data_IF_522228481167
#
_entry.id   IF_522228481167
#
_cell.length_a   1.000
_cell.length_b   1.000
_cell.length_c   1.000
_cell.angle_alpha   90.00
_cell.angle_beta   90.00
_cell.angle_gamma   90.00
#
_symmetry.space_group_name_H-M   'P 1'
#
loop_
_entity.id
_entity.type
_entity.pdbx_description
1 polymer ?
#
# COMPACT_ATOMS: atom_id res chain seq x y z
N UNK A 1 10.52 -16.81 5.16
CA UNK A 1 9.89 -15.73 6.21
C UNK A 1 8.58 -15.14 5.49
N UNK A 2 7.75 -15.05 6.20
CA UNK A 2 6.29 -14.43 5.49
C UNK A 2 6.54 -12.75 6.05
N UNK A 3 6.67 -11.62 5.05
CA UNK A 3 7.16 -10.43 5.16
C UNK A 3 6.21 -9.13 5.77
N UNK A 4 5.20 -10.39 5.86
CA UNK A 4 4.18 -9.61 6.49
C UNK A 4 2.98 -10.57 7.09
N UNK A 5 2.54 -10.17 8.72
CA UNK A 5 1.97 -11.01 9.36
C UNK A 5 0.74 -11.33 9.05
N UNK A 6 0.01 -11.43 7.60
CA UNK A 6 -0.68 -11.72 6.86
C UNK A 6 -0.44 -12.38 5.52
N UNK A 7 -1.41 -13.23 5.05
CA UNK A 7 -1.66 -13.21 3.53
C UNK A 7 -2.60 -12.83 3.22
N UNK A 8 -1.98 -11.60 1.92
CA UNK A 8 -2.37 -10.79 0.82
C UNK A 8 -4.08 -11.62 0.16
N UNK A 9 -4.63 -10.98 0.10
CA UNK A 9 -6.12 -11.16 -0.70
C UNK A 9 -5.87 -10.87 -2.44
N UNK A 10 -6.06 -11.99 -3.34
CA UNK A 10 -5.69 -11.12 -4.89
C UNK A 10 -5.99 -9.83 -5.16
N UNK A 11 -4.72 -9.09 -5.46
CA UNK A 11 -5.09 -7.56 -5.70
C UNK A 11 -4.58 -6.77 -5.02
N UNK A 12 -4.75 -5.29 -5.42
CA UNK A 12 -4.38 -4.11 -4.56
C UNK A 12 -5.37 -3.22 -4.74
N UNK A 13 -5.91 -2.71 -4.20
CA UNK A 13 -6.77 -1.45 -3.62
C UNK A 13 -5.90 -0.03 -4.29
N UNK A 14 -5.92 0.58 -5.58
CA UNK A 14 -5.82 1.42 -5.69
C UNK A 14 -5.82 3.06 -5.45
N UNK A 15 -5.40 3.51 -4.39
CA UNK A 15 -5.43 4.77 -3.90
C UNK A 15 -5.20 5.97 -4.57
N UNK A 16 -5.81 6.92 -4.99
CA UNK A 16 -5.64 8.46 -5.38
C UNK A 16 -5.14 9.54 -4.67
N UNK A 17 -4.17 9.70 -4.22
CA UNK A 17 -3.48 11.00 -3.09
C UNK A 17 -3.64 12.33 -3.52
N UNK A 18 -4.28 12.79 -2.40
CA UNK A 18 -4.66 13.82 -2.63
C UNK A 18 -3.02 15.12 -2.69
N UNK A 19 -2.45 15.95 -3.07
CA UNK A 19 -1.32 17.01 -2.84
C UNK A 19 -0.79 17.36 -1.98
N UNK A 20 -1.33 17.34 -0.73
CA UNK A 20 -0.77 17.50 0.52
C UNK A 20 -0.35 15.70 1.08
N UNK A 21 -1.06 14.81 0.57
CA UNK A 21 -0.75 13.57 0.98
C UNK A 21 0.38 12.75 -0.20
N UNK A 22 0.86 13.65 -1.20
CA UNK A 22 1.85 13.30 -2.09
C UNK A 22 3.15 13.53 -1.19
N UNK A 23 2.94 15.00 -0.40
CA UNK A 23 4.03 15.28 -0.08
C UNK A 23 4.30 14.64 1.49
N UNK A 24 3.40 14.31 1.96
CA UNK A 24 3.44 13.56 3.51
C UNK A 24 3.85 11.60 2.69
N UNK A 25 3.61 11.00 1.76
CA UNK A 25 4.42 10.05 1.16
C UNK A 25 5.49 10.12 1.33
N UNK A 26 6.33 11.17 1.32
CA UNK A 26 7.74 11.24 1.38
C UNK A 26 8.38 10.54 2.80
N UNK A 27 7.41 10.94 3.51
CA UNK A 27 7.61 10.67 4.89
C UNK A 27 7.95 8.94 4.91
N UNK A 28 6.85 8.43 4.39
CA UNK A 28 7.29 6.80 4.18
C UNK A 28 8.74 6.02 3.93
N UNK A 29 9.37 6.75 3.19
CA UNK A 29 10.70 6.42 3.29
C UNK A 29 11.17 6.68 4.32
N UNK A 30 10.92 7.10 5.76
CA UNK A 30 10.81 6.96 7.08
C UNK A 30 10.84 5.57 7.91
N UNK A 31 9.53 5.15 7.01
CA UNK A 31 8.69 4.20 8.00
C UNK A 31 9.54 2.56 8.12
N UNK A 32 9.55 1.98 8.98
CA UNK A 32 9.95 0.47 9.11
C UNK A 32 9.53 -0.39 7.59
N UNK A 33 10.47 -0.36 6.44
CA UNK A 33 9.61 -0.93 5.26
C UNK A 33 10.58 -2.14 5.04
N UNK A 34 10.33 -3.17 4.17
CA UNK A 34 10.65 -4.47 4.10
C UNK A 34 10.64 -4.95 2.40
N UNK A 35 11.88 -4.80 2.06
CA UNK A 35 12.26 -5.23 0.24
C UNK A 35 11.43 -6.18 -0.01
N UNK A 36 11.04 -6.51 -0.99
CA UNK A 36 10.97 -7.74 -1.62
C UNK A 36 11.17 -7.96 -3.32
N UNK A 37 11.67 -8.99 -2.89
CA UNK A 37 12.40 -9.15 -4.54
C UNK A 37 11.51 -10.28 -4.82
N UNK A 38 10.94 -9.96 -5.82
CA UNK A 38 9.97 -10.57 -6.55
C UNK A 38 10.76 -12.05 -7.05
N UNK A 39 10.25 -12.78 -7.94
CA UNK A 39 10.33 -13.85 -8.81
C UNK A 39 11.00 -13.12 -9.85
N UNK A 40 11.50 -13.63 -11.09
CA UNK A 40 12.12 -13.11 -12.63
C UNK A 40 10.80 -12.80 -13.40
N UNK A 41 11.00 -11.29 -13.66
CA UNK A 41 9.73 -10.88 -14.76
C UNK A 41 9.15 -10.14 -14.14
N UNK A 42 9.10 -9.99 -12.35
CA UNK A 42 8.38 -9.13 -11.99
C UNK A 42 9.47 -7.78 -11.32
N UNK A 43 8.58 -6.78 -11.16
CA UNK A 43 9.40 -5.67 -10.40
C UNK A 43 10.06 -5.37 -8.91
N UNK A 44 11.01 -5.02 -8.32
CA UNK A 44 11.27 -4.93 -6.57
C UNK A 44 10.55 -4.06 -6.64
N UNK A 45 9.94 -3.98 -5.13
CA UNK A 45 9.20 -3.19 -4.41
C UNK A 45 8.95 -3.19 -3.03
N UNK A 46 8.89 -2.19 -2.45
CA UNK A 46 8.75 -1.82 -0.95
C UNK A 46 7.45 -2.20 -0.49
N UNK A 47 7.99 -2.56 0.49
CA UNK A 47 5.78 -2.89 2.03
C UNK A 47 6.27 -1.77 2.85
N UNK A 48 5.30 -1.52 3.29
CA UNK A 48 5.02 -0.42 4.28
C UNK A 48 3.77 -0.87 5.48
N UNK A 49 4.12 -1.70 6.37
CA UNK A 49 2.85 -2.14 7.37
C UNK A 49 2.02 -0.44 7.74
N UNK A 50 0.81 -1.01 7.59
CA UNK A 50 -0.07 0.21 7.74
C UNK A 50 -1.04 0.24 8.01
N UNK A 51 -2.06 0.63 8.41
CA UNK A 51 -4.11 0.75 8.69
C UNK A 51 -5.06 0.98 8.35
N UNK A 52 -5.90 0.49 7.84
CA UNK A 52 -7.17 1.06 7.39
C UNK A 52 -8.43 1.02 8.55
N UNK A 53 -8.67 2.29 9.51
CA UNK A 53 -8.97 2.19 10.56
C UNK A 53 -8.13 1.05 11.15
N UNK A 54 -9.13 -0.07 11.91
CA UNK A 54 -8.21 -1.19 12.60
C UNK A 54 -7.60 -2.54 11.77
N UNK A 55 -7.85 -1.72 10.35
CA UNK A 55 -7.73 -3.75 9.68
C UNK A 55 -6.49 -3.18 9.31
N UNK A 56 -5.39 -4.65 9.85
CA UNK A 56 -3.96 -4.67 8.98
C UNK A 56 -3.80 -4.72 7.97
N UNK A 57 -2.76 -3.68 6.70
CA UNK A 57 -2.54 -3.73 5.57
C UNK A 57 -1.18 -3.27 5.35
N UNK A 58 -0.58 -3.49 4.20
CA UNK A 58 0.64 -2.69 4.17
C UNK A 58 -0.09 -1.76 2.43
N UNK A 59 1.22 -0.94 2.20
CA UNK A 59 1.58 -0.07 1.01
C UNK A 59 2.56 -0.75 0.53
N UNK A 60 2.35 -1.00 -0.70
CA UNK A 60 3.12 -1.43 -1.75
C UNK A 60 3.74 -0.29 -2.71
N UNK A 61 5.08 -0.20 -2.70
CA UNK A 61 5.89 1.07 -3.38
C UNK A 61 6.15 0.42 -4.01
N UNK A 62 6.08 0.22 -5.80
CA UNK A 62 6.98 -0.66 -6.70
C UNK A 62 8.15 0.72 -7.10
N UNK A 63 9.21 -0.45 -7.12
CA UNK A 63 10.58 0.83 -7.56
C UNK A 63 10.95 0.39 -9.07
N UNK A 64 9.54 1.41 -9.63
CA UNK A 64 9.73 1.41 -11.48
C UNK A 64 9.62 2.84 -11.76
N UNK A 65 10.43 3.17 -12.36
CA UNK A 65 10.98 3.99 -12.76
C UNK A 65 10.03 5.08 -13.79
N UNK A 66 9.52 6.37 -13.54
CA UNK A 66 8.15 6.90 -13.69
C UNK A 66 6.96 6.81 -12.94
N UNK A 67 7.12 5.55 -11.84
CA UNK A 67 5.57 5.48 -11.37
C UNK A 67 4.89 6.44 -10.68
N UNK A 68 3.76 6.71 -11.02
CA UNK A 68 2.42 7.63 -10.59
C UNK A 68 2.91 7.78 -9.23
N UNK A 69 3.00 9.21 -8.75
CA UNK A 69 3.69 9.88 -7.26
C UNK A 69 2.33 9.68 -6.45
N UNK A 70 1.20 10.20 -7.44
CA UNK A 70 0.17 10.30 -6.51
C UNK A 70 -1.12 9.02 -6.29
N UNK A 71 -0.37 7.99 -7.00
CA UNK A 71 -0.90 6.42 -6.59
C UNK A 71 -0.21 5.42 -5.48
N UNK A 72 -1.53 4.98 -4.64
CA UNK A 72 -0.58 4.07 -3.41
C UNK A 72 -1.42 2.73 -4.29
N UNK A 73 -0.87 1.87 -4.00
CA UNK A 73 -1.29 0.28 -3.84
C UNK A 73 -0.95 -0.18 -2.38
N UNK A 74 -2.57 -0.83 -2.02
CA UNK A 74 -2.68 -1.06 -0.92
C UNK A 74 -3.12 -2.73 -1.09
N UNK A 75 -2.85 -3.24 0.05
CA UNK A 75 -2.49 -5.16 -0.05
C UNK A 75 -3.37 -5.48 1.36
N UNK A 76 -4.53 -6.32 1.13
CA UNK A 76 -4.48 -6.21 2.97
C UNK A 76 -5.04 -8.17 2.96
N UNK A 77 -5.95 -8.69 3.93
CA UNK A 77 -6.08 -9.93 4.15
C UNK A 77 -7.32 -10.40 3.67
N UNK A 78 -8.19 -9.35 3.34
CA UNK A 78 -9.35 -9.43 2.75
C UNK A 78 -9.64 -8.26 1.48
N UNK A 79 -10.37 -8.73 0.70
CA UNK A 79 -11.30 -8.29 -0.44
C UNK A 79 -11.38 -6.40 0.18
N UNK A 80 -10.46 -5.41 0.08
CA UNK A 80 -11.10 -4.33 1.00
C UNK A 80 -12.41 -3.25 0.66
N UNK A 81 -12.35 -3.37 -0.84
CA UNK A 81 -13.72 -3.15 -1.27
C UNK A 81 -15.18 -3.70 -1.17
N UNK A 82 -15.43 -4.85 -0.60
CA UNK A 82 -16.27 -5.48 -0.36
C UNK A 82 -16.32 -5.50 1.52
N UNK A 83 -15.20 -5.72 2.09
CA UNK A 83 -15.36 -5.36 3.46
C UNK A 83 -15.45 -3.98 4.00
N UNK A 84 -15.28 -2.47 3.15
CA UNK A 84 -15.46 -1.23 3.47
C UNK A 84 -16.77 -0.96 2.64
N UNK A 85 -16.91 -1.59 1.86
CA UNK A 85 -18.04 -1.19 0.77
C UNK A 85 -17.57 0.43 -0.09
N UNK A 86 -16.43 0.26 -0.62
CA UNK A 86 -15.75 0.93 -1.00
C UNK A 86 -15.99 0.93 -2.91
N UNK A 87 -16.68 2.53 -3.50
CA UNK A 87 -16.86 2.37 -4.39
C UNK A 87 -15.46 3.35 -4.96
N UNK A 88 -15.29 4.24 -6.39
CA UNK A 88 -14.30 4.22 -6.97
C UNK A 88 -14.69 5.87 -6.59
N UNK A 89 -13.70 6.67 -6.11
CA UNK A 89 -13.91 8.01 -5.25
C UNK A 89 -14.12 8.19 -4.07
N UNK A 90 -14.39 7.09 -3.44
CA UNK A 90 -14.74 6.73 -2.07
C UNK A 90 -13.30 7.84 -1.50
N UNK A 91 -12.97 8.51 -0.56
CA UNK A 91 -12.08 8.32 0.31
C UNK A 91 -11.69 7.89 1.32
N UNK A 92 -10.66 7.04 1.43
CA UNK A 92 -10.29 6.16 2.26
C UNK A 92 -8.92 6.92 3.13
N UNK A 93 -9.02 6.69 4.67
CA UNK A 93 -7.68 6.95 5.07
C UNK A 93 -6.67 5.62 5.63
N UNK A 94 -5.37 5.64 5.35
CA UNK A 94 -4.63 4.86 5.42
C UNK A 94 -3.41 5.60 6.64
N UNK A 95 -3.55 4.88 7.29
CA UNK A 95 -2.39 5.10 8.63
C UNK A 95 -1.02 4.71 8.85
N UNK A 96 0.06 5.04 9.05
CA UNK A 96 1.62 4.57 9.15
C UNK A 96 1.98 5.48 10.52
N UNK A 97 2.51 3.86 11.45
CA UNK A 97 3.13 4.30 12.05
C UNK A 97 4.49 4.16 11.74
N UNK A 98 5.05 5.43 12.00
CA UNK A 98 6.43 5.73 11.56
C UNK A 98 7.56 5.24 12.38
#
# INVERSE_FOLDING_TARGET
KQKLDFTPYPGTLNVRLSEESVKRKKLLEKAHSVKVCPADGYCNGTLIKALIGSLECAIVVPEVVGYPKEVLEIIAPVNLRETRQLEDGCEVTVTVNL
#
